data_IF_681944151866
#
_entry.id   IF_681944151866
#
_cell.length_a   1.000
_cell.length_b   1.000
_cell.length_c   1.000
_cell.angle_alpha   90.00
_cell.angle_beta   90.00
_cell.angle_gamma   90.00
#
_symmetry.space_group_name_H-M   'P 1'
#
loop_
_entity.id
_entity.type
_entity.pdbx_description
1 polymer ?
#
# COMPACT_ATOMS: atom_id res chain seq x y z
N UNK A 1 9.13 -11.86 11.66
CA UNK A 1 9.25 -12.21 13.21
C UNK A 1 7.97 -13.73 13.84
N UNK A 2 6.96 -12.90 13.89
CA UNK A 2 5.87 -13.92 14.43
C UNK A 2 5.98 -15.22 13.87
N UNK A 3 5.73 -15.58 12.66
CA UNK A 3 5.83 -17.00 12.04
C UNK A 3 6.86 -17.65 12.11
N UNK A 4 8.47 -17.06 12.74
CA UNK A 4 9.19 -17.95 13.66
C UNK A 4 9.55 -18.28 14.68
N UNK A 5 8.40 -17.56 16.05
CA UNK A 5 8.42 -17.80 17.15
C UNK A 5 7.68 -19.09 17.11
N UNK A 6 7.28 -20.28 16.85
CA UNK A 6 7.12 -21.83 16.76
C UNK A 6 8.41 -22.73 16.85
N UNK A 7 9.08 -21.83 15.80
CA UNK A 7 10.85 -22.49 15.29
C UNK A 7 12.11 -22.55 17.00
N UNK A 8 11.53 -20.27 17.40
CA UNK A 8 12.56 -20.20 18.14
C UNK A 8 12.30 -21.09 19.70
N UNK A 9 10.63 -21.26 19.90
CA UNK A 9 10.38 -21.68 21.38
C UNK A 9 10.18 -23.02 21.35
N UNK A 10 10.79 -23.90 20.33
CA UNK A 10 10.67 -25.06 20.31
C UNK A 10 9.32 -26.09 20.24
N UNK A 11 8.33 -25.40 19.71
CA UNK A 11 6.41 -25.52 19.59
C UNK A 11 6.58 -24.65 20.49
N UNK A 12 6.65 -23.91 21.85
CA UNK A 12 5.94 -23.58 23.58
C UNK A 12 5.36 -22.30 22.74
N UNK A 13 5.55 -21.45 21.27
CA UNK A 13 4.57 -20.28 21.06
C UNK A 13 3.61 -20.62 19.86
N UNK A 14 3.19 -21.78 19.93
CA UNK A 14 2.78 -22.20 18.48
C UNK A 14 0.95 -21.98 18.83
N UNK A 15 0.19 -22.76 20.29
CA UNK A 15 -0.78 -22.04 20.10
C UNK A 15 -1.28 -20.47 20.66
N UNK A 16 0.11 -19.62 20.84
CA UNK A 16 -0.26 -18.08 21.01
C UNK A 16 0.10 -17.82 19.68
N UNK A 17 0.83 -18.41 18.77
CA UNK A 17 0.99 -17.84 17.15
C UNK A 17 -0.89 -18.42 16.53
N UNK A 18 -1.02 -18.76 16.84
CA UNK A 18 -2.40 -19.85 16.12
C UNK A 18 -3.55 -18.69 16.50
N UNK A 19 -3.63 -18.41 18.30
CA UNK A 19 -4.88 -17.67 18.20
C UNK A 19 -4.52 -16.09 18.11
N UNK A 20 -3.26 -15.70 18.04
CA UNK A 20 -3.28 -14.16 17.59
C UNK A 20 -3.53 -14.16 16.03
N UNK A 21 -3.31 -15.35 15.20
CA UNK A 21 -3.41 -15.15 13.79
C UNK A 21 -5.25 -15.51 13.87
N UNK A 22 -5.80 -16.49 14.76
CA UNK A 22 -7.40 -16.77 14.87
C UNK A 22 -7.58 -15.16 14.83
N UNK A 23 -7.37 -14.20 16.51
CA UNK A 23 -7.87 -12.59 16.37
C UNK A 23 -7.75 -12.28 14.89
N UNK A 24 -6.98 -11.89 14.31
CA UNK A 24 -6.43 -10.83 13.45
C UNK A 24 -6.86 -11.18 12.21
N UNK A 25 -7.11 -12.49 11.88
CA UNK A 25 -8.11 -12.78 10.61
C UNK A 25 -9.26 -13.07 10.31
N UNK A 26 -9.81 -13.12 12.15
CA UNK A 26 -11.06 -13.64 12.13
C UNK A 26 -11.65 -14.92 11.81
N UNK A 27 -10.76 -16.09 11.86
CA UNK A 27 -10.49 -17.00 11.56
C UNK A 27 -11.25 -17.99 13.10
N UNK A 28 -12.45 -18.68 13.08
CA UNK A 28 -12.66 -19.64 13.66
C UNK A 28 -11.68 -20.90 13.25
N UNK A 29 -11.56 -21.23 12.35
CA UNK A 29 -10.59 -22.60 12.23
C UNK A 29 -9.07 -22.36 13.23
N UNK A 30 -8.59 -21.42 12.58
CA UNK A 30 -7.76 -21.13 13.24
C UNK A 30 -7.25 -20.44 14.87
N UNK A 31 -8.87 -20.44 15.48
CA UNK A 31 -8.83 -20.79 16.84
C UNK A 31 -8.78 -22.09 17.12
N UNK A 32 -9.80 -23.07 16.91
CA UNK A 32 -9.89 -24.65 16.54
C UNK A 32 -8.01 -24.95 16.55
N UNK A 33 -7.60 -24.80 16.16
CA UNK A 33 -5.95 -25.26 15.58
C UNK A 33 -5.13 -24.96 16.67
N UNK A 34 -5.74 -23.54 17.45
CA UNK A 34 -4.81 -23.22 18.86
C UNK A 34 -5.35 -23.98 19.80
N UNK A 35 -6.41 -24.32 19.75
CA UNK A 35 -6.62 -25.42 21.09
C UNK A 35 -5.97 -26.29 20.48
N UNK A 36 -6.43 -26.84 19.49
CA UNK A 36 -5.42 -28.59 19.31
C UNK A 36 -3.80 -28.55 19.74
N UNK A 37 -3.36 -27.23 18.98
CA UNK A 37 -1.97 -27.17 19.45
C UNK A 37 -1.31 -27.13 21.23
N UNK A 38 -2.45 -26.38 21.23
CA UNK A 38 -2.55 -26.05 22.68
C UNK A 38 -3.07 -27.36 23.90
N UNK A 39 -3.68 -28.15 23.44
CA UNK A 39 -3.80 -29.40 23.95
C UNK A 39 -2.47 -30.38 23.60
N UNK A 40 -2.29 -30.39 22.75
CA UNK A 40 -0.78 -31.11 22.38
C UNK A 40 0.58 -30.84 23.11
N UNK A 41 0.49 -29.25 23.28
CA UNK A 41 1.50 -28.93 24.46
C UNK A 41 1.38 -29.10 25.70
N UNK A 42 -0.12 -29.26 26.20
CA UNK A 42 -0.43 -29.88 27.82
C UNK A 42 -0.70 -31.11 27.79
N UNK A 43 -0.69 -32.45 26.72
CA UNK A 43 0.05 -33.81 27.15
C UNK A 43 1.55 -33.27 27.22
N UNK A 44 2.30 -33.00 26.12
CA UNK A 44 3.92 -33.18 25.96
C UNK A 44 4.24 -32.70 27.87
N UNK A 45 3.34 -31.60 28.61
CA UNK A 45 4.09 -31.13 29.52
C UNK A 45 3.69 -32.05 30.91
N UNK A 46 2.38 -32.91 30.57
CA UNK A 46 2.06 -33.85 31.47
C UNK A 46 3.18 -35.34 31.26
N UNK A 47 3.12 -35.40 30.25
CA UNK A 47 4.33 -36.82 29.97
C UNK A 47 6.04 -36.57 30.56
N UNK A 48 6.16 -34.62 30.26
CA UNK A 48 7.62 -34.16 30.91
C UNK A 48 7.46 -34.77 32.40
N UNK A 49 6.30 -34.45 32.95
CA UNK A 49 5.98 -34.46 34.25
C UNK A 49 6.31 -35.66 35.34
N UNK A 50 6.70 -36.52 34.33
CA UNK A 50 6.77 -37.84 34.75
C UNK A 50 5.74 -38.93 34.91
N UNK A 51 4.86 -38.44 33.79
CA UNK A 51 3.46 -39.85 33.20
C UNK A 51 4.21 -41.41 32.92
N UNK A 52 3.52 -42.23 34.09
CA UNK A 52 4.35 -43.72 33.76
C UNK A 52 3.31 -44.46 32.47
N UNK A 53 2.44 -44.05 31.64
CA UNK A 53 1.60 -44.80 30.73
C UNK A 53 2.89 -44.38 29.24
N UNK A 54 2.93 -45.40 28.52
CA UNK A 54 4.34 -45.18 27.40
C UNK A 54 2.69 -44.82 26.25
N UNK A 55 1.35 -44.75 26.31
CA UNK A 55 0.27 -44.26 25.64
C UNK A 55 1.10 -42.53 25.88
N UNK A 56 1.02 -42.04 26.92
CA UNK A 56 1.51 -41.05 27.02
C UNK A 56 2.36 -40.43 27.20
N UNK A 57 3.28 -41.15 26.84
CA UNK A 57 5.12 -40.69 26.19
C UNK A 57 4.70 -40.75 25.06
N UNK A 58 4.56 -41.53 23.84
CA UNK A 58 3.80 -41.64 22.74
C UNK A 58 3.57 -40.01 21.94
N UNK A 59 1.93 -39.69 23.08
CA UNK A 59 1.39 -38.45 22.40
C UNK A 59 2.32 -37.70 22.89
N UNK A 60 2.72 -37.49 23.79
CA UNK A 60 3.74 -36.17 24.46
C UNK A 60 4.87 -35.61 23.36
N UNK A 61 5.40 -36.81 22.82
CA UNK A 61 6.56 -36.89 21.39
C UNK A 61 5.60 -36.32 20.51
N UNK A 62 4.65 -37.29 20.15
CA UNK A 62 3.89 -36.27 18.83
C UNK A 62 3.47 -34.98 19.24
N UNK A 63 3.00 -34.32 20.30
CA UNK A 63 2.45 -33.04 20.48
C UNK A 63 3.80 -32.21 20.64
N UNK A 64 4.90 -32.45 20.85
CA UNK A 64 6.23 -31.88 20.89
C UNK A 64 6.45 -31.48 19.28
N UNK A 65 6.59 -32.44 18.46
CA UNK A 65 7.17 -32.41 17.04
C UNK A 65 6.24 -31.72 16.15
N UNK A 66 4.88 -32.18 16.83
CA UNK A 66 3.52 -31.48 16.47
C UNK A 66 3.39 -30.11 16.34
N UNK A 67 4.09 -29.66 17.65
CA UNK A 67 4.00 -28.02 18.04
C UNK A 67 5.62 -27.66 17.21
N UNK A 68 6.21 -27.93 17.21
CA UNK A 68 7.62 -27.67 16.61
C UNK A 68 7.53 -27.42 14.79
N UNK A 69 7.61 -28.46 14.56
CA UNK A 69 7.28 -28.54 12.96
C UNK A 69 6.25 -28.26 12.17
N UNK A 70 5.42 -28.82 12.87
CA UNK A 70 3.73 -28.71 12.25
C UNK A 70 3.53 -26.82 12.47
N UNK A 71 3.33 -26.77 14.04
CA UNK A 71 3.28 -25.40 13.98
C UNK A 71 4.62 -24.30 13.36
N UNK A 72 5.39 -24.44 13.09
CA UNK A 72 6.10 -23.46 12.32
C UNK A 72 5.75 -23.32 10.91
N UNK A 73 5.90 -24.78 9.75
CA UNK A 73 5.11 -24.90 8.95
C UNK A 73 3.57 -24.29 8.23
N UNK A 74 2.99 -24.62 9.65
CA UNK A 74 1.35 -23.96 9.56
C UNK A 74 1.66 -22.60 9.85
N UNK A 75 2.17 -21.70 11.11
CA UNK A 75 2.66 -20.70 11.14
C UNK A 75 2.67 -19.85 9.61
N UNK A 76 3.88 -20.41 8.77
CA UNK A 76 4.24 -19.91 7.21
C UNK A 76 2.95 -19.89 6.44
N UNK A 77 2.79 -20.87 6.37
CA UNK A 77 1.42 -20.89 5.44
C UNK A 77 0.23 -20.24 5.87
N UNK A 78 0.27 -19.54 7.11
CA UNK A 78 -0.69 -18.50 7.31
C UNK A 78 -0.62 -17.34 6.92
N UNK A 79 0.70 -17.44 7.24
CA UNK A 79 1.02 -15.72 7.55
C UNK A 79 0.51 -14.45 6.54
N UNK A 80 0.01 -14.76 5.05
CA UNK A 80 -0.56 -14.17 4.10
C UNK A 80 -1.80 -13.79 4.59
N UNK A 81 -2.31 -14.33 5.24
CA UNK A 81 -3.90 -14.61 5.69
C UNK A 81 -3.88 -13.63 6.67
N UNK A 82 -3.27 -13.91 7.47
CA UNK A 82 -2.86 -12.75 8.92
C UNK A 82 -2.38 -12.01 8.34
N UNK A 83 -1.72 -11.50 8.01
CA UNK A 83 -0.73 -10.45 7.64
C UNK A 83 -1.49 -9.10 6.77
N UNK A 84 -2.53 -10.39 6.24
CA UNK A 84 -2.62 -9.67 4.90
C UNK A 84 -2.21 -9.12 3.27
N UNK A 85 -0.86 -9.83 3.60
CA UNK A 85 -0.12 -9.62 2.17
C UNK A 85 -1.16 -9.43 1.14
N UNK A 86 -1.48 -8.51 0.24
CA UNK A 86 -2.18 -8.32 -0.31
C UNK A 86 -1.80 -9.13 -2.32
N UNK A 87 -3.03 -10.28 -2.06
CA UNK A 87 -2.78 -11.06 -3.25
C UNK A 87 -2.39 -9.84 -4.41
N UNK A 88 -1.51 -10.36 -5.20
CA UNK A 88 -0.69 -9.87 -6.19
C UNK A 88 -2.17 -9.83 -7.25
N UNK A 89 -2.89 -8.49 -7.69
CA UNK A 89 -3.92 -8.36 -8.57
C UNK A 89 -3.95 -9.17 -9.57
N UNK A 90 -5.00 -10.13 -9.61
CA UNK A 90 -5.06 -11.40 -10.49
C UNK A 90 -5.61 -11.00 -11.74
N UNK A 91 -6.78 -10.43 -12.03
CA UNK A 91 -7.99 -9.82 -13.15
C UNK A 91 -7.36 -8.66 -13.45
N UNK A 92 -7.85 -8.61 -14.53
CA UNK A 92 -6.97 -7.24 -15.54
C UNK A 92 -7.71 -5.90 -15.10
N UNK A 93 -8.97 -6.45 -14.58
CA UNK A 93 -9.70 -4.70 -14.16
C UNK A 93 -8.56 -4.72 -12.53
N UNK A 94 -8.37 -5.51 -11.79
CA UNK A 94 -7.77 -5.01 -10.22
C UNK A 94 -6.14 -4.60 -10.69
N UNK A 95 -5.73 -5.13 -11.75
CA UNK A 95 -4.39 -4.09 -12.46
C UNK A 95 -4.75 -3.07 -12.48
N UNK A 96 -5.77 -2.77 -13.14
CA UNK A 96 -6.10 -1.46 -13.83
C UNK A 96 -6.13 -0.56 -12.34
N UNK A 97 -7.40 -0.46 -11.51
CA UNK A 97 -7.01 0.05 -10.51
C UNK A 97 -6.12 -0.01 -9.60
N UNK A 98 -5.22 -1.09 -9.33
CA UNK A 98 -4.01 -0.88 -8.69
C UNK A 98 -2.72 0.39 -9.15
N UNK A 99 -2.86 0.54 -10.36
CA UNK A 99 -2.16 1.21 -11.66
C UNK A 99 -2.77 2.61 -11.41
N UNK A 100 -3.82 2.89 -11.34
CA UNK A 100 -5.04 3.57 -11.14
C UNK A 100 -4.36 4.48 -9.42
N UNK A 101 -4.41 3.66 -8.29
CA UNK A 101 -4.06 3.74 -7.00
C UNK A 101 -2.28 4.42 -6.98
N UNK A 102 -1.80 3.50 -7.77
CA UNK A 102 -0.50 3.81 -7.72
C UNK A 102 0.21 5.19 -8.20
N UNK A 103 -0.35 6.00 -9.41
CA UNK A 103 -0.22 6.98 -10.54
C UNK A 103 -0.75 7.70 -8.77
N UNK A 104 -2.15 8.08 -8.70
CA UNK A 104 -2.62 8.75 -7.39
C UNK A 104 -1.75 8.94 -6.16
N UNK A 105 -1.07 7.84 -5.95
CA UNK A 105 -0.12 7.68 -4.90
C UNK A 105 0.86 9.10 -5.25
N UNK A 106 2.10 8.79 -6.37
CA UNK A 106 2.72 9.52 -7.19
C UNK A 106 2.45 10.67 -7.04
N UNK A 107 1.41 10.61 -7.60
CA UNK A 107 1.30 12.66 -7.69
C UNK A 107 1.12 13.10 -6.12
N UNK A 108 0.31 12.48 -5.08
CA UNK A 108 1.02 13.14 -3.67
C UNK A 108 2.11 12.99 -3.27
N UNK A 109 3.02 11.94 -3.70
CA UNK A 109 5.04 12.48 -3.39
C UNK A 109 5.43 13.23 -4.16
N UNK A 110 5.10 13.66 -5.22
CA UNK A 110 5.42 14.84 -6.08
C UNK A 110 5.16 16.08 -5.28
N UNK A 111 3.96 16.04 -4.75
CA UNK A 111 3.31 17.14 -4.50
C UNK A 111 3.90 17.47 -3.12
N UNK A 112 4.06 16.45 -2.13
CA UNK A 112 4.55 16.43 -0.59
C UNK A 112 5.81 17.47 -0.70
N UNK A 113 6.47 16.44 -1.84
CA UNK A 113 8.36 17.09 -2.78
C UNK A 113 8.04 18.37 -2.52
N UNK A 114 7.28 18.71 -3.55
CA UNK A 114 7.98 20.28 -4.32
C UNK A 114 7.41 20.95 -2.81
N UNK A 115 5.94 20.84 -1.63
CA UNK A 115 6.16 21.49 -0.84
C UNK A 115 7.61 21.60 -0.22
N UNK A 116 8.25 20.50 0.25
CA UNK A 116 8.92 20.57 0.96
C UNK A 116 10.43 21.37 0.54
N UNK A 117 10.46 20.58 -0.58
CA UNK A 117 11.90 21.41 -1.67
C UNK A 117 11.44 21.57 -3.03
N UNK A 118 10.58 23.09 -3.23
CA UNK A 118 10.43 23.75 -4.54
C UNK A 118 11.78 23.56 -5.51
N UNK A 119 12.91 23.80 -5.05
CA UNK A 119 13.98 23.55 -5.89
C UNK A 119 14.63 22.43 -6.95
N UNK A 120 14.43 21.02 -5.78
CA UNK A 120 14.53 19.89 -6.23
C UNK A 120 13.33 19.29 -6.86
N UNK A 121 12.29 20.08 -7.02
CA UNK A 121 10.82 19.40 -7.73
C UNK A 121 11.17 20.25 -9.44
N UNK A 122 11.65 21.24 -9.70
CA UNK A 122 12.43 21.96 -10.38
C UNK A 122 13.39 21.03 -11.01
N UNK A 123 14.43 21.15 -10.29
CA UNK A 123 15.29 19.92 -10.88
C UNK A 123 14.84 18.43 -11.45
N UNK A 124 14.32 18.18 -10.82
CA UNK A 124 13.84 17.03 -11.26
C UNK A 124 12.34 16.91 -12.21
N UNK A 125 12.13 18.01 -12.58
CA UNK A 125 11.00 18.18 -13.78
C UNK A 125 9.99 18.03 -13.60
N UNK A 126 9.30 17.76 -12.50
CA UNK A 126 7.40 17.80 -11.95
C UNK A 126 7.17 18.57 -12.50
N UNK A 127 5.84 17.75 -13.16
CA UNK A 127 4.68 18.59 -13.79
C UNK A 127 5.24 18.78 -15.26
N UNK A 128 6.19 18.53 -16.13
CA UNK A 128 6.86 19.23 -17.51
C UNK A 128 7.04 17.89 -18.02
N UNK A 129 6.06 16.85 -18.33
CA UNK A 129 6.44 15.83 -19.20
C UNK A 129 6.93 16.22 -20.50
N UNK A 130 6.93 17.58 -21.61
CA UNK A 130 7.65 17.90 -22.56
C UNK A 130 9.04 17.84 -21.95
N UNK A 131 9.61 17.55 -20.89
CA UNK A 131 11.31 17.49 -21.17
C UNK A 131 11.89 16.11 -20.77
N UNK A 132 12.87 15.72 -21.25
CA UNK A 132 13.40 14.59 -20.40
C UNK A 132 13.48 14.69 -19.23
N UNK A 133 12.74 13.84 -18.79
CA UNK A 133 12.26 13.45 -17.19
C UNK A 133 12.92 12.18 -16.55
N UNK A 134 13.70 11.84 -15.44
CA UNK A 134 13.60 10.60 -15.02
C UNK A 134 12.23 10.14 -13.65
N UNK A 135 12.36 11.39 -13.14
CA UNK A 135 11.21 11.11 -11.88
C UNK A 135 9.86 10.77 -12.60
N UNK A 136 9.28 10.06 -11.81
CA UNK A 136 7.47 9.63 -12.41
C UNK A 136 6.92 10.61 -11.35
N UNK A 137 6.20 11.40 -11.70
CA UNK A 137 5.22 12.79 -10.79
C UNK A 137 3.81 11.61 -10.73
N UNK A 138 3.63 10.72 -11.43
CA UNK A 138 2.46 10.25 -11.99
C UNK A 138 1.38 11.24 -12.75
N UNK A 139 2.10 11.60 -13.38
CA UNK A 139 1.33 12.38 -14.42
C UNK A 139 0.69 13.72 -14.24
N UNK A 140 1.73 14.34 -12.88
CA UNK A 140 0.85 16.35 -13.16
C UNK A 140 1.40 16.65 -13.92
N UNK A 141 0.74 18.14 -14.38
CA UNK A 141 1.02 19.16 -15.39
C UNK A 141 0.97 20.54 -14.08
N UNK A 142 2.60 20.95 -14.53
CA UNK A 142 2.83 22.38 -14.08
C UNK A 142 1.79 23.43 -14.93
N UNK A 143 0.85 23.61 -14.90
CA UNK A 143 0.32 24.56 -15.21
C UNK A 143 1.04 26.25 -15.48
N UNK A 144 1.99 26.69 -14.54
CA UNK A 144 2.88 27.54 -15.03
C UNK A 144 3.76 27.54 -15.74
N UNK A 145 4.79 26.70 -16.13
CA UNK A 145 5.60 26.39 -17.29
C UNK A 145 5.57 25.74 -18.04
N UNK A 146 4.08 24.46 -18.29
CA UNK A 146 4.24 23.48 -19.07
C UNK A 146 3.25 24.29 -20.52
N UNK A 147 3.95 23.65 -21.69
CA UNK A 147 3.47 24.16 -22.73
C UNK A 147 1.97 23.79 -23.12
N UNK A 148 1.08 24.68 -23.64
CA UNK A 148 -0.53 24.30 -24.54
C UNK A 148 -0.83 22.71 -24.42
N UNK A 149 0.05 22.34 -25.35
CA UNK A 149 -0.52 20.90 -26.01
C UNK A 149 -0.07 19.65 -25.12
N UNK A 150 0.81 20.19 -23.94
CA UNK A 150 0.70 19.67 -22.15
C UNK A 150 -0.70 19.61 -21.53
N UNK A 151 -0.95 20.95 -21.46
CA UNK A 151 -1.55 21.35 -20.41
C UNK A 151 -3.06 20.58 -21.07
N UNK A 152 -3.36 20.39 -22.53
CA UNK A 152 -4.74 19.84 -23.15
C UNK A 152 -4.39 18.69 -22.67
N UNK A 153 -3.47 17.71 -22.21
CA UNK A 153 -3.37 16.41 -21.67
C UNK A 153 -4.13 16.55 -20.20
N UNK A 154 -4.96 17.48 -19.85
CA UNK A 154 -5.34 17.20 -18.41
C UNK A 154 -6.90 16.88 -18.86
N UNK A 155 -7.44 15.86 -18.48
CA UNK A 155 -8.69 15.86 -18.38
C UNK A 155 -10.06 16.41 -18.50
N UNK A 156 -10.76 17.17 -19.37
CA UNK A 156 -11.59 17.73 -19.91
C UNK A 156 -11.23 19.29 -19.97
N UNK A 157 -9.74 19.14 -20.39
CA UNK A 157 -8.94 20.73 -20.79
C UNK A 157 -9.17 20.55 -22.71
N UNK A 158 -9.63 21.24 -23.89
CA UNK A 158 -9.37 21.27 -24.72
C UNK A 158 -8.15 22.48 -25.29
N UNK A 159 -7.41 22.05 -26.75
CA UNK A 159 -6.58 22.97 -26.49
C UNK A 159 -6.95 24.30 -26.84
N UNK A 160 -8.12 24.85 -27.38
CA UNK A 160 -8.40 25.90 -26.61
C UNK A 160 -8.35 26.45 -25.86
N UNK A 161 -8.65 25.90 -24.70
CA UNK A 161 -8.71 26.44 -23.12
C UNK A 161 -7.37 26.39 -22.60
N UNK A 162 -6.42 25.14 -23.01
CA UNK A 162 -5.13 25.60 -22.74
C UNK A 162 -4.45 26.45 -23.33
N UNK A 163 -4.62 27.02 -24.69
CA UNK A 163 -4.57 28.10 -24.92
C UNK A 163 -4.84 29.64 -23.95
N UNK A 164 -6.12 29.45 -24.16
CA UNK A 164 -6.26 30.25 -22.91
C UNK A 164 -5.65 30.63 -21.66
N UNK A 165 -5.43 29.28 -21.36
CA UNK A 165 -4.37 29.20 -20.00
C UNK A 165 -3.23 29.93 -20.37
N UNK A 166 -2.77 29.65 -20.87
CA UNK A 166 -0.98 29.94 -21.55
C UNK A 166 -1.37 31.58 -21.46
N UNK A 167 -2.32 32.21 -22.46
CA UNK A 167 -2.66 33.28 -22.73
C UNK A 167 -2.62 34.31 -21.33
N UNK A 168 -3.67 33.66 -20.69
CA UNK A 168 -3.98 34.09 -19.27
C UNK A 168 -2.68 34.17 -17.85
N UNK A 169 -2.01 33.19 -18.15
CA UNK A 169 -0.50 33.13 -17.37
C UNK A 169 0.18 33.96 -17.82
N UNK A 170 0.40 34.74 -18.60
CA UNK A 170 1.29 35.98 -19.17
C UNK A 170 1.44 37.10 -19.26
N UNK A 171 -0.72 36.95 -18.56
CA UNK A 171 -1.03 38.33 -18.46
C UNK A 171 -0.56 38.58 -16.97
N UNK A 172 -1.17 37.86 -16.22
CA UNK A 172 -1.71 37.61 -14.44
C UNK A 172 -0.25 37.43 -13.81
N UNK A 173 0.58 36.51 -14.30
CA UNK A 173 1.43 36.17 -13.74
C UNK A 173 1.56 34.27 -13.15
N UNK A 174 2.24 33.79 -12.46
CA UNK A 174 1.70 32.27 -12.26
C UNK A 174 0.89 32.32 -10.97
N UNK A 175 -0.39 30.69 -11.57
CA UNK A 175 -1.34 31.21 -10.44
C UNK A 175 -0.59 29.97 -9.62
N UNK A 176 -1.45 30.40 -8.53
CA UNK A 176 -1.00 29.29 -6.81
C UNK A 176 -1.54 28.10 -6.47
N UNK A 177 -3.18 28.09 -7.84
CA UNK A 177 -3.88 26.82 -6.99
C UNK A 177 -4.83 26.61 -8.21
N UNK A 178 -5.84 25.44 -8.27
CA UNK A 178 -6.95 25.32 -9.22
C UNK A 178 -7.66 26.41 -9.50
N UNK A 179 -8.36 26.57 -7.77
CA UNK A 179 -9.28 27.37 -7.79
C UNK A 179 -9.37 28.90 -8.38
N UNK A 180 -7.58 28.90 -8.38
CA UNK A 180 -7.36 30.40 -8.92
C UNK A 180 -7.41 30.48 -10.43
N UNK A 181 -6.52 29.45 -11.08
CA UNK A 181 -6.63 28.94 -12.44
C UNK A 181 -8.39 29.42 -12.88
N UNK A 182 -9.09 28.52 -12.31
CA UNK A 182 -10.71 28.17 -12.88
C UNK A 182 -11.14 29.29 -12.62
N UNK A 183 -10.71 30.23 -11.61
CA UNK A 183 -11.89 31.82 -11.48
C UNK A 183 -11.38 32.61 -12.62
N UNK A 184 -9.57 32.71 -12.36
CA UNK A 184 -8.81 33.90 -13.08
C UNK A 184 -9.21 33.50 -14.90
N UNK A 185 -9.15 32.14 -15.26
CA UNK A 185 -9.43 31.71 -16.88
C UNK A 185 -10.83 31.80 -16.94
N UNK A 186 -11.80 31.75 -16.28
CA UNK A 186 -12.86 31.68 -16.26
C UNK A 186 -13.22 30.17 -17.09
N UNK A 187 -12.81 29.26 -16.55
CA UNK A 187 -13.15 27.92 -16.74
C UNK A 187 -14.73 26.92 -15.89
N UNK A 188 -14.95 26.52 -16.65
CA UNK A 188 -16.26 25.28 -16.34
C UNK A 188 -16.04 24.97 -14.92
N UNK A 189 -16.91 25.06 -14.16
CA UNK A 189 -16.63 24.81 -12.37
C UNK A 189 -16.28 23.37 -12.40
N UNK A 190 -17.04 22.54 -13.31
CA UNK A 190 -16.63 21.22 -12.86
C UNK A 190 -14.94 20.48 -13.13
N UNK A 191 -14.32 21.18 -14.20
CA UNK A 191 -13.09 20.91 -14.30
C UNK A 191 -12.11 21.40 -13.17
N UNK A 192 -12.62 22.15 -11.97
CA UNK A 192 -11.52 22.17 -11.07
C UNK A 192 -11.52 20.95 -10.22
N UNK A 193 -12.15 20.12 -9.85
CA UNK A 193 -11.72 19.09 -9.45
C UNK A 193 -10.60 18.03 -10.08
N UNK A 194 -10.89 17.98 -11.17
CA UNK A 194 -9.81 17.53 -11.63
C UNK A 194 -8.29 18.55 -12.15
N UNK A 195 -8.42 19.82 -12.56
CA UNK A 195 -7.25 20.14 -12.36
C UNK A 195 -6.70 20.30 -10.85
N UNK A 196 -7.43 20.32 -9.80
CA UNK A 196 -7.00 19.84 -8.63
C UNK A 196 -5.69 18.37 -8.42
N UNK A 197 -6.62 17.40 -8.93
CA UNK A 197 -5.72 16.18 -8.99
C UNK A 197 -4.77 16.30 -9.82
N UNK A 198 -4.84 16.91 -11.19
CA UNK A 198 -3.77 16.84 -12.08
C UNK A 198 -2.66 17.58 -12.36
N UNK A 199 -3.05 18.84 -11.51
CA UNK A 199 -2.02 19.72 -11.76
C UNK A 199 -1.15 20.36 -10.65
N UNK A 200 0.07 20.99 -10.74
CA UNK A 200 1.13 21.58 -9.49
C UNK A 200 0.96 22.89 -10.60
N UNK A 201 1.33 23.62 -9.45
CA UNK A 201 1.67 24.94 -9.46
C UNK A 201 3.39 25.61 -8.62
N UNK A 202 4.40 25.00 -9.77
CA UNK A 202 5.67 25.73 -9.07
C UNK A 202 5.90 27.11 -9.33
N UNK A 203 6.68 27.78 -8.37
CA UNK A 203 7.38 29.32 -8.90
C UNK A 203 7.90 29.31 -9.74
#
# INVERSE_FOLDING_TARGET
MWALAPLFTCGFATPFTMGYGAYRAKSTALALCAVIYGLGLFTFLLGAAGAESDAIALLASLGLFGNWAGGTAHSFLIRSQVFGLRKPPQTANERAIAMAQHRRNLRQEARELAKNDPGLAKELRIGRPDLPRQYDDGGLVDVNHAPAEVIATIPGITPELAQKIVEVRDTVGAFISAEELSATVGLPPHLTSDLAEYTIYLD
#
